data_IF_595905441484
#
_entry.id   IF_595905441484
#
_cell.length_a   1.000
_cell.length_b   1.000
_cell.length_c   1.000
_cell.angle_alpha   90.00
_cell.angle_beta   90.00
_cell.angle_gamma   90.00
#
_symmetry.space_group_name_H-M   'P 1'
#
loop_
_entity.id
_entity.type
_entity.pdbx_description
1 polymer ?
#
# COMPACT_ATOMS: atom_id res chain seq x y z
N UNK A 1 0.38 16.67 -8.46
CA UNK A 1 -0.90 16.01 -7.82
C UNK A 1 -0.81 16.29 -6.35
N UNK A 2 -2.16 16.71 -6.02
CA UNK A 2 -2.21 16.58 -4.30
C UNK A 2 -2.46 15.91 -3.50
N UNK A 3 -2.26 14.39 -3.66
CA UNK A 3 -2.98 13.61 -2.50
C UNK A 3 -4.18 14.03 -1.37
N UNK A 4 -5.52 14.19 -1.62
CA UNK A 4 -5.97 14.50 -0.43
C UNK A 4 -6.04 13.43 0.92
N UNK A 5 -5.18 13.72 1.91
CA UNK A 5 -5.23 12.92 3.09
C UNK A 5 -6.10 12.02 3.75
N UNK A 6 -7.11 12.22 3.58
CA UNK A 6 -8.51 11.26 3.41
C UNK A 6 -8.22 10.07 2.51
N UNK A 7 -8.08 10.33 1.01
CA UNK A 7 -7.76 9.60 0.06
C UNK A 7 -6.64 8.82 0.63
N UNK A 8 -5.61 9.17 1.11
CA UNK A 8 -4.56 8.48 0.85
C UNK A 8 -4.67 7.48 2.43
N UNK A 9 -5.13 8.07 3.56
CA UNK A 9 -5.90 7.03 4.14
C UNK A 9 -6.47 5.71 3.92
N UNK A 10 -7.58 6.11 3.37
CA UNK A 10 -7.97 5.18 2.47
C UNK A 10 -7.76 3.75 1.29
N UNK A 11 -6.86 4.56 0.38
CA UNK A 11 -5.95 3.47 -0.10
C UNK A 11 -4.89 2.87 1.01
N UNK A 12 -4.64 3.37 2.11
CA UNK A 12 -3.91 2.81 2.82
C UNK A 12 -4.69 1.10 3.68
N UNK A 13 -5.78 1.68 4.30
CA UNK A 13 -6.73 0.74 4.67
C UNK A 13 -7.18 -0.27 3.76
N UNK A 14 -7.75 -0.04 2.44
CA UNK A 14 -7.47 -1.18 1.54
C UNK A 14 -6.47 -1.94 0.73
N UNK A 15 -5.15 -1.37 0.76
CA UNK A 15 -4.12 -2.07 0.66
C UNK A 15 -3.54 -3.07 1.79
N UNK A 16 -4.09 -2.53 2.97
CA UNK A 16 -3.59 -3.37 4.02
C UNK A 16 -4.57 -4.64 3.98
N UNK A 17 -5.83 -4.25 3.70
CA UNK A 17 -6.48 -5.18 3.74
C UNK A 17 -6.47 -6.57 2.59
N UNK A 18 -6.15 -6.17 1.45
CA UNK A 18 -5.87 -6.62 0.16
C UNK A 18 -4.60 -7.74 0.67
N UNK A 19 -3.16 -6.72 1.35
CA UNK A 19 -2.38 -7.73 0.91
C UNK A 19 -2.32 -8.84 2.49
N UNK A 20 -3.78 -8.62 3.21
CA UNK A 20 -3.65 -9.84 4.31
C UNK A 20 -4.39 -10.42 3.72
N UNK A 21 -5.54 -10.43 2.79
CA UNK A 21 -6.52 -11.21 2.41
C UNK A 21 -5.10 -12.15 1.26
N UNK A 22 -4.38 -11.73 0.75
CA UNK A 22 -3.51 -12.35 -0.31
C UNK A 22 -1.81 -13.26 0.10
N UNK A 23 -2.05 -12.45 1.51
CA UNK A 23 -0.62 -13.42 2.31
C UNK A 23 0.46 -13.59 1.38
N UNK A 24 1.10 -12.48 0.62
CA UNK A 24 2.37 -12.09 -0.12
C UNK A 24 4.01 -12.88 1.11
N UNK A 25 4.97 -13.35 0.31
CA UNK A 25 5.90 -13.51 0.70
C UNK A 25 7.26 -12.87 0.58
N UNK A 26 6.68 -11.83 0.30
CA UNK A 26 8.14 -11.04 -0.17
C UNK A 26 7.67 -9.39 0.19
N UNK A 27 8.40 -8.13 -0.06
CA UNK A 27 8.21 -7.04 -0.13
C UNK A 27 7.64 -6.92 -1.17
N UNK A 28 8.15 -7.32 -2.02
CA UNK A 28 7.93 -7.13 -3.97
C UNK A 28 6.49 -7.24 -4.53
N UNK A 29 5.89 -8.33 -3.65
CA UNK A 29 4.64 -8.55 -4.23
C UNK A 29 3.80 -8.01 -2.76
N UNK A 30 3.83 -6.96 -2.00
CA UNK A 30 3.03 -6.44 -1.25
C UNK A 30 3.57 -4.94 -2.21
N UNK A 31 4.68 -4.48 -2.45
CA UNK A 31 4.71 -3.32 -3.58
C UNK A 31 3.67 -3.48 -4.94
N UNK A 32 3.14 -4.47 -5.43
CA UNK A 32 2.49 -4.48 -6.65
C UNK A 32 1.33 -4.81 -5.89
N UNK A 33 0.88 -5.25 -5.24
CA UNK A 33 -0.58 -5.06 -4.37
C UNK A 33 -0.79 -3.60 -3.89
N UNK A 34 0.01 -2.84 -3.70
CA UNK A 34 0.21 -1.59 -2.80
C UNK A 34 -1.02 -0.47 -4.66
N UNK A 35 0.58 -0.84 -5.45
CA UNK A 35 0.69 -0.32 -6.97
C UNK A 35 -0.49 -0.54 -7.72
N UNK A 36 -1.27 -1.34 -7.45
CA UNK A 36 -2.50 -1.61 -8.30
C UNK A 36 -3.56 -1.05 -7.20
N UNK A 37 -3.59 -1.01 -6.15
CA UNK A 37 -4.23 -0.40 -5.37
C UNK A 37 -4.58 1.27 -5.20
N UNK A 38 -3.43 1.96 -5.11
CA UNK A 38 -3.08 3.19 -5.09
C UNK A 38 -3.40 4.10 -6.77
N UNK A 39 -3.00 3.18 -7.94
CA UNK A 39 -3.41 3.64 -9.46
C UNK A 39 -2.57 5.09 -9.46
N UNK A 40 -1.70 5.44 -9.24
CA UNK A 40 -0.65 6.57 -9.24
C UNK A 40 -1.32 7.85 -8.61
N UNK A 41 -2.40 7.90 -7.50
CA UNK A 41 -3.07 8.92 -6.95
C UNK A 41 -2.38 9.18 -5.76
N UNK A 42 -0.88 8.17 -5.85
CA UNK A 42 0.13 9.03 -4.63
C UNK A 42 1.22 9.08 -5.17
N UNK A 43 2.20 10.00 -4.70
CA UNK A 43 3.21 10.59 -4.76
C UNK A 43 4.58 8.99 -4.65
N UNK A 44 5.66 9.02 -5.01
CA UNK A 44 6.70 8.11 -4.80
C UNK A 44 6.94 7.88 -3.45
N UNK A 45 6.96 8.71 -2.84
CA UNK A 45 7.09 8.93 -1.15
C UNK A 45 6.26 8.41 -0.59
N UNK A 46 4.67 8.62 -0.59
CA UNK A 46 4.02 8.00 0.16
C UNK A 46 3.53 6.95 -0.41
N UNK A 47 3.97 6.29 -1.65
CA UNK A 47 3.81 4.93 -2.34
C UNK A 47 4.54 3.94 -1.10
N UNK A 48 6.11 4.57 -0.81
CA UNK A 48 6.84 3.73 -0.21
C UNK A 48 6.68 3.79 1.20
N UNK A 49 6.03 4.70 2.03
CA UNK A 49 5.77 4.31 3.29
C UNK A 49 4.51 3.46 3.59
N UNK A 50 2.94 3.47 2.61
CA UNK A 50 2.23 2.68 2.67
C UNK A 50 2.74 1.41 1.99
N UNK A 51 3.62 0.73 1.19
CA UNK A 51 4.16 -0.35 1.05
C UNK A 51 5.19 -0.86 2.55
N UNK A 52 5.84 -0.42 3.05
CA UNK A 52 6.90 -0.35 4.29
C UNK A 52 6.02 -0.82 5.24
N UNK A 53 4.84 -0.08 6.02
CA UNK A 53 3.61 -0.26 6.73
C UNK A 53 3.08 -1.45 6.67
N UNK A 54 2.82 -1.66 5.35
CA UNK A 54 2.08 -2.97 4.87
C UNK A 54 2.74 -4.63 5.01
N UNK A 55 4.07 -3.73 4.64
CA UNK A 55 5.05 -5.14 4.65
C UNK A 55 5.21 -5.42 6.19
N UNK A 56 5.54 -4.35 7.01
CA UNK A 56 5.90 -4.70 8.39
C UNK A 56 4.24 -5.36 9.24
N UNK A 57 2.95 -5.22 8.54
CA UNK A 57 2.31 -5.82 9.17
C UNK A 57 2.05 -7.51 8.74
N UNK A 58 2.37 -7.70 6.99
CA UNK A 58 1.96 -8.91 6.82
C UNK A 58 3.04 -10.06 6.73
N UNK A 59 4.35 -9.58 6.77
CA UNK A 59 5.35 -10.49 6.32
C UNK A 59 5.87 -10.44 7.33
N UNK A 60 5.42 -10.08 8.42
CA UNK A 60 5.94 -10.57 10.03
C UNK A 60 5.56 -11.91 10.72
#
# INVERSE_FOLDING_TARGET
MHSDPARVQYLHLVASARASAVRPASVQQVADIVRVTVDDEVDTTTFRAIVNDVADDVLR
#
